data_IF_327723734184
#
_entry.id   IF_327723734184
#
_cell.length_a   1.000
_cell.length_b   1.000
_cell.length_c   1.000
_cell.angle_alpha   90.00
_cell.angle_beta   90.00
_cell.angle_gamma   90.00
#
_symmetry.space_group_name_H-M   'P 1'
#
loop_
_entity.id
_entity.type
_entity.pdbx_description
1 polymer ?
#
# COMPACT_ATOMS: atom_id res chain seq x y z
N UNK A 1 18.38 0.05 18.81
CA UNK A 1 18.05 1.76 18.25
C UNK A 1 16.59 1.36 17.28
N UNK A 2 15.66 2.62 17.76
CA UNK A 2 14.18 2.45 17.55
C UNK A 2 14.25 3.80 16.97
N UNK A 3 13.57 3.51 15.77
CA UNK A 3 13.27 4.75 14.58
C UNK A 3 11.31 4.92 14.92
N UNK A 4 11.17 5.96 14.38
CA UNK A 4 10.10 7.05 14.61
C UNK A 4 9.52 6.47 13.79
N UNK A 5 9.94 6.43 12.10
CA UNK A 5 9.09 5.79 10.93
C UNK A 5 9.88 4.80 10.77
N UNK A 6 9.17 3.23 10.27
CA UNK A 6 9.88 2.50 9.30
C UNK A 6 9.47 2.57 7.85
N UNK A 7 10.55 3.07 6.75
CA UNK A 7 10.21 3.69 5.47
C UNK A 7 10.73 2.25 5.09
N UNK A 8 10.30 1.98 3.79
CA UNK A 8 10.70 1.23 3.14
C UNK A 8 10.59 1.10 1.39
N UNK A 9 11.61 1.43 0.62
CA UNK A 9 11.29 2.00 -0.43
C UNK A 9 11.53 0.41 -1.31
N UNK A 10 10.02 -0.51 -1.59
CA UNK A 10 10.23 -1.56 -2.48
C UNK A 10 10.88 -1.71 -3.74
N UNK A 11 12.37 -1.33 -4.17
CA UNK A 11 12.39 -1.26 -5.37
C UNK A 11 12.35 -2.63 -6.33
N UNK A 12 11.86 -3.73 -5.59
CA UNK A 12 11.60 -4.46 -6.80
C UNK A 12 10.27 -4.53 -7.52
N UNK A 13 9.17 -3.32 -7.08
CA UNK A 13 8.17 -3.31 -7.64
C UNK A 13 8.47 -1.56 -8.16
N UNK A 14 7.52 -1.52 -9.72
CA UNK A 14 7.39 -0.24 -9.93
C UNK A 14 6.82 1.00 -9.33
N UNK A 15 6.15 0.68 -8.09
CA UNK A 15 5.17 1.46 -7.14
C UNK A 15 5.63 1.72 -5.95
N UNK A 16 6.62 2.23 -5.59
CA UNK A 16 7.08 2.82 -4.14
C UNK A 16 5.93 3.26 -3.24
N UNK A 17 5.03 2.18 -2.72
CA UNK A 17 4.16 2.61 -2.14
C UNK A 17 3.75 3.84 -0.78
N UNK A 18 5.10 3.38 0.22
CA UNK A 18 5.47 4.70 0.93
C UNK A 18 5.63 6.01 0.62
N UNK A 19 6.65 5.81 -0.59
CA UNK A 19 6.65 7.41 -0.92
C UNK A 19 6.13 8.02 -2.17
N UNK A 20 5.53 7.57 -2.41
CA UNK A 20 4.48 7.68 -3.92
C UNK A 20 3.00 8.12 -2.97
N UNK A 21 2.73 7.38 -2.12
CA UNK A 21 0.97 7.80 -0.88
C UNK A 21 1.57 8.93 0.11
N UNK A 22 2.64 9.08 0.42
CA UNK A 22 2.86 10.18 0.89
C UNK A 22 3.36 11.56 0.22
N UNK A 23 3.89 11.25 -0.89
CA UNK A 23 3.73 12.61 -1.96
C UNK A 23 2.34 12.96 -2.42
N UNK A 24 1.82 11.70 -2.70
CA UNK A 24 0.50 12.64 -3.02
C UNK A 24 -0.03 12.58 -2.19
N UNK A 25 -0.45 12.31 -0.48
CA UNK A 25 -0.49 13.63 0.71
C UNK A 25 -0.46 14.61 0.28
N UNK A 26 1.27 15.07 0.32
CA UNK A 26 1.71 16.36 -0.21
C UNK A 26 0.97 17.31 -0.91
N UNK A 27 -0.02 16.61 -2.25
CA UNK A 27 -0.32 17.14 -2.85
C UNK A 27 0.11 16.96 -4.52
N UNK A 28 1.46 16.22 -4.45
CA UNK A 28 1.21 15.36 -5.55
C UNK A 28 0.55 14.93 -6.43
N UNK A 29 0.10 15.02 -7.97
CA UNK A 29 -0.43 13.76 -8.68
C UNK A 29 -0.60 12.18 -8.42
N UNK A 30 -0.96 11.54 -8.45
CA UNK A 30 -0.51 10.02 -8.21
C UNK A 30 -0.22 10.00 -9.90
N UNK A 31 1.11 9.99 -9.79
CA UNK A 31 1.74 9.51 -11.09
C UNK A 31 1.75 10.66 -12.57
N UNK A 32 1.04 10.91 -12.66
CA UNK A 32 0.21 11.87 -13.61
C UNK A 32 -0.64 12.60 -12.89
N UNK A 33 -0.88 14.14 -13.93
CA UNK A 33 -1.84 14.70 -13.27
C UNK A 33 -2.42 16.15 -14.47
N UNK A 34 -2.86 16.90 -14.31
CA UNK A 34 -3.47 17.79 -15.30
C UNK A 34 -3.00 19.38 -14.70
N UNK A 35 -2.37 19.97 -14.81
CA UNK A 35 -2.06 21.49 -14.39
C UNK A 35 -2.10 22.82 -15.73
N UNK A 36 -2.71 23.31 -16.00
CA UNK A 36 -3.08 24.26 -16.73
C UNK A 36 -3.12 23.73 -18.34
N UNK A 37 -3.80 22.76 -18.20
CA UNK A 37 -4.31 22.07 -19.73
C UNK A 37 -3.06 21.23 -19.63
N UNK A 38 -1.94 20.73 -19.13
CA UNK A 38 -0.68 19.92 -19.64
C UNK A 38 -0.80 18.96 -18.73
N UNK A 39 -0.31 17.80 -19.10
CA UNK A 39 -0.19 16.45 -18.57
C UNK A 39 1.60 17.03 -18.18
N UNK A 40 1.25 16.52 -16.60
CA UNK A 40 2.36 16.58 -15.86
C UNK A 40 2.71 15.43 -14.98
N UNK A 41 3.81 15.19 -15.11
CA UNK A 41 4.46 13.95 -13.98
C UNK A 41 4.26 14.28 -12.88
N UNK A 42 4.31 13.58 -11.52
CA UNK A 42 4.26 13.84 -10.17
C UNK A 42 6.02 14.45 -9.76
N UNK A 43 6.61 13.84 -10.66
CA UNK A 43 8.31 14.27 -10.59
C UNK A 43 8.62 15.73 -10.43
N UNK A 44 7.44 15.95 -11.74
CA UNK A 44 8.10 17.57 -12.18
C UNK A 44 7.43 18.81 -11.38
N UNK A 45 6.41 18.22 -10.00
CA UNK A 45 6.01 19.09 -9.15
C UNK A 45 6.49 19.32 -8.20
N UNK A 46 6.51 20.72 -7.38
CA UNK A 46 6.89 21.46 -6.60
C UNK A 46 6.57 20.41 -5.10
N UNK A 47 5.39 20.10 -5.37
CA UNK A 47 4.81 19.09 -3.95
C UNK A 47 5.26 17.91 -3.84
N UNK A 48 6.25 17.18 -5.11
CA UNK A 48 7.00 15.90 -5.35
C UNK A 48 8.39 16.58 -3.97
N UNK A 49 9.00 17.40 -4.97
CA UNK A 49 10.12 18.47 -4.19
C UNK A 49 9.63 18.33 -2.73
N UNK A 50 9.43 18.93 -2.62
CA UNK A 50 8.41 19.30 -1.23
C UNK A 50 8.70 18.11 -0.14
N UNK A 51 8.24 17.18 -0.89
CA UNK A 51 8.38 15.91 0.01
C UNK A 51 9.53 15.36 -0.11
N UNK A 52 10.43 15.00 -0.79
CA UNK A 52 11.87 14.62 -0.96
C UNK A 52 12.45 15.36 0.06
N UNK A 53 12.28 17.01 0.17
CA UNK A 53 13.15 17.54 1.35
C UNK A 53 13.00 17.00 2.40
N UNK A 54 11.50 16.74 2.97
CA UNK A 54 10.73 16.24 3.78
C UNK A 54 11.49 15.01 4.28
N UNK A 55 11.60 14.16 3.81
CA UNK A 55 11.73 12.86 3.84
C UNK A 55 13.15 13.18 3.95
N UNK A 56 14.38 13.98 3.43
CA UNK A 56 15.83 14.33 3.46
C UNK A 56 15.91 14.61 4.94
N UNK A 57 15.04 15.42 6.00
CA UNK A 57 15.37 16.09 7.08
C UNK A 57 14.86 15.00 7.83
N UNK A 58 13.90 14.00 7.82
CA UNK A 58 13.64 12.93 8.76
C UNK A 58 14.38 11.83 8.24
N UNK A 59 15.32 11.72 7.63
CA UNK A 59 16.73 11.04 7.36
C UNK A 59 18.09 11.58 8.12
N UNK A 60 18.01 12.71 8.02
CA UNK A 60 19.14 13.40 8.58
C UNK A 60 18.98 13.85 10.14
N UNK A 61 17.59 13.76 10.87
CA UNK A 61 17.12 13.78 11.95
C UNK A 61 17.30 12.44 12.72
N UNK A 62 17.14 11.05 12.13
CA UNK A 62 17.51 9.72 12.75
C UNK A 62 15.91 9.21 12.85
N UNK A 63 14.70 9.57 12.02
CA UNK A 63 13.59 9.68 12.08
C UNK A 63 13.21 8.26 11.57
N UNK A 64 13.97 8.64 10.11
CA UNK A 64 13.65 7.14 9.40
C UNK A 64 14.57 6.16 9.93
N UNK A 65 14.91 5.03 9.65
CA UNK A 65 15.48 3.58 9.19
C UNK A 65 16.99 3.81 8.47
N UNK A 66 17.94 3.96 9.04
CA UNK A 66 19.38 3.62 8.03
C UNK A 66 19.36 3.05 6.74
N UNK A 67 18.75 1.86 6.85
CA UNK A 67 18.36 1.04 5.87
C UNK A 67 17.56 0.74 5.00
N UNK A 68 16.71 2.08 4.91
CA UNK A 68 15.28 1.48 4.09
C UNK A 68 15.53 1.49 2.63
N UNK A 69 16.76 2.15 1.99
CA UNK A 69 17.32 1.99 0.92
C UNK A 69 17.46 0.38 0.73
N UNK A 70 17.78 -0.55 1.38
CA UNK A 70 18.47 -1.61 1.25
C UNK A 70 17.40 -3.01 1.47
N UNK A 71 16.40 -2.36 2.81
CA UNK A 71 15.44 -3.46 3.06
C UNK A 71 15.15 -3.90 2.14
N UNK A 72 15.30 -5.48 1.64
CA UNK A 72 14.10 -6.06 0.74
C UNK A 72 12.87 -6.38 1.22
N UNK A 73 11.83 -6.40 0.37
CA UNK A 73 10.04 -6.76 0.80
C UNK A 73 10.08 -7.82 2.14
N UNK A 74 10.83 -8.37 2.03
CA UNK A 74 10.60 -9.60 2.94
C UNK A 74 11.30 -9.05 4.61
N UNK A 75 11.78 -8.27 4.55
CA UNK A 75 12.87 -7.75 5.84
C UNK A 75 11.66 -6.41 6.37
N UNK A 76 11.24 -5.36 5.39
CA UNK A 76 10.36 -4.08 5.57
C UNK A 76 9.33 -4.19 6.53
N UNK A 77 8.67 -5.30 7.25
CA UNK A 77 7.97 -5.24 8.70
C UNK A 77 8.54 -5.54 10.10
N UNK A 78 10.17 -6.21 10.02
CA UNK A 78 10.71 -6.78 11.02
C UNK A 78 10.68 -5.23 11.79
N UNK A 79 11.35 -4.60 11.68
CA UNK A 79 11.09 -3.17 12.45
C UNK A 79 10.04 -2.92 13.39
N UNK A 80 8.75 -3.13 12.75
CA UNK A 80 7.70 -3.01 13.56
C UNK A 80 7.56 -4.54 14.38
N UNK A 81 7.99 -5.31 13.76
CA UNK A 81 7.41 -6.92 14.59
C UNK A 81 8.39 -6.83 15.80
N UNK A 82 9.74 -5.95 15.87
CA UNK A 82 10.29 -6.18 16.94
C UNK A 82 10.20 -5.00 18.07
N UNK A 83 9.20 -4.37 17.44
CA UNK A 83 8.57 -3.22 18.07
C UNK A 83 9.73 -1.73 18.19
N UNK A 84 10.15 -1.77 17.09
CA UNK A 84 11.49 -1.19 17.29
C UNK A 84 10.89 0.14 16.05
N UNK A 85 10.07 0.29 15.48
CA UNK A 85 9.57 1.46 14.53
C UNK A 85 8.29 1.65 15.52
N UNK A 86 8.03 3.13 14.96
CA UNK A 86 6.54 3.54 16.15
C UNK A 86 5.02 3.71 14.38
N UNK A 87 5.95 3.64 13.36
CA UNK A 87 4.76 3.97 12.32
C UNK A 87 5.85 3.54 10.98
N UNK A 88 4.57 2.76 10.14
CA UNK A 88 5.23 2.26 8.73
C UNK A 88 3.83 2.50 7.80
N UNK A 89 4.06 2.75 6.65
CA UNK A 89 3.03 2.50 6.07
C UNK A 89 3.19 0.95 5.30
N UNK A 90 1.78 0.31 5.52
CA UNK A 90 1.11 -1.14 4.90
C UNK A 90 -0.23 -0.54 4.27
N UNK A 91 -0.79 -1.97 4.00
CA UNK A 91 -2.01 -2.35 3.21
C UNK A 91 -3.10 -2.77 4.36
N UNK A 92 -4.55 -2.03 4.41
CA UNK A 92 -5.16 -3.24 5.69
C UNK A 92 -4.96 -4.61 5.87
N UNK A 93 -4.87 -5.03 4.54
CA UNK A 93 -4.79 -6.88 4.67
C UNK A 93 -3.64 -6.84 5.89
N UNK A 94 -2.64 -6.66 5.95
CA UNK A 94 -1.53 -6.88 6.58
C UNK A 94 -1.78 -6.33 8.01
N UNK A 95 -2.60 -5.53 7.90
CA UNK A 95 -3.10 -5.17 9.67
C UNK A 95 -4.18 -5.60 9.88
N UNK A 96 -5.37 -6.22 9.37
CA UNK A 96 -6.57 -6.95 10.01
C UNK A 96 -6.74 -8.56 9.61
N UNK A 97 -6.45 -8.49 8.40
CA UNK A 97 -6.33 -10.16 7.97
C UNK A 97 -5.79 -11.27 9.35
N UNK A 98 -6.76 -12.24 9.65
CA UNK A 98 -6.42 -13.30 11.15
C UNK A 98 -4.93 -14.15 9.97
N UNK A 99 -3.85 -14.18 10.97
CA UNK A 99 -2.48 -14.08 10.50
C UNK A 99 -1.75 -13.20 9.91
N UNK A 100 -2.20 -12.05 9.68
CA UNK A 100 -1.27 -11.45 8.98
C UNK A 100 -0.16 -11.30 10.26
N UNK A 101 0.60 -10.06 9.35
CA UNK A 101 2.28 -9.95 9.69
C UNK A 101 2.04 -8.83 11.22
N UNK A 102 0.83 -8.49 11.80
CA UNK A 102 0.62 -7.64 12.83
C UNK A 102 0.39 -9.12 14.25
N UNK A 103 -0.36 -10.43 14.14
CA UNK A 103 -0.21 -10.90 14.82
C UNK A 103 1.01 -11.31 15.04
N UNK A 104 1.70 -11.61 14.73
CA UNK A 104 3.35 -11.49 15.18
C UNK A 104 3.81 -10.51 16.25
N UNK A 105 3.49 -9.20 16.21
CA UNK A 105 3.63 -8.30 16.57
C UNK A 105 3.01 -8.61 18.74
N UNK A 106 1.16 -9.01 18.12
CA UNK A 106 0.90 -9.35 19.49
C UNK A 106 1.25 -10.60 20.10
N UNK A 107 2.02 -11.19 19.18
CA UNK A 107 2.29 -12.50 19.67
C UNK A 107 3.81 -12.50 20.85
N UNK A 108 4.49 -11.28 20.31
CA UNK A 108 5.28 -10.85 20.73
C UNK A 108 5.36 -9.90 22.11
N UNK A 109 4.10 -9.45 21.58
CA UNK A 109 4.11 -7.95 22.87
C UNK A 109 2.52 -8.18 22.96
N UNK A 110 1.70 -8.99 23.76
CA UNK A 110 0.37 -8.76 23.78
C UNK A 110 0.01 -8.07 23.97
N UNK A 111 0.60 -6.69 24.64
CA UNK A 111 0.10 -5.60 25.48
C UNK A 111 0.27 -4.52 24.45
N UNK A 112 0.79 -4.46 23.41
CA UNK A 112 1.00 -3.50 22.06
C UNK A 112 0.25 -3.27 21.55
N UNK A 113 -0.56 -1.67 21.37
CA UNK A 113 -2.12 -1.63 20.56
C UNK A 113 -1.58 -0.58 19.61
N UNK A 114 -1.90 -1.32 18.51
CA UNK A 114 -1.89 -1.07 17.03
C UNK A 114 -2.83 -0.47 16.86
N UNK A 115 -2.74 1.25 16.08
CA UNK A 115 -3.64 1.77 15.83
C UNK A 115 -3.91 2.00 14.14
N UNK A 116 -4.96 2.11 13.11
CA UNK A 116 -4.98 2.49 11.75
C UNK A 116 -5.17 4.14 11.37
N UNK A 117 -4.60 4.42 10.70
CA UNK A 117 -4.95 5.49 10.05
C UNK A 117 -4.68 5.69 8.50
N UNK A 118 -5.95 6.33 8.04
CA UNK A 118 -6.05 6.48 6.61
C UNK A 118 -5.03 7.86 6.65
N UNK A 119 -3.72 7.83 5.98
CA UNK A 119 -3.23 9.00 5.68
C UNK A 119 -3.81 10.26 4.84
N UNK A 120 -4.20 11.28 5.90
CA UNK A 120 -4.58 12.82 5.51
C UNK A 120 -3.64 13.91 5.66
N UNK A 121 -3.38 14.52 4.60
CA UNK A 121 -3.05 15.85 5.46
C UNK A 121 -3.60 17.47 4.97
N UNK A 122 -5.14 17.19 4.75
CA UNK A 122 -6.28 17.57 5.00
C UNK A 122 -6.27 17.68 6.57
N UNK A 123 -5.75 18.81 7.03
CA UNK A 123 -6.49 19.29 8.80
C UNK A 123 -7.85 19.07 8.73
N UNK A 124 -8.70 18.71 8.16
CA UNK A 124 -10.31 18.60 8.59
C UNK A 124 -10.43 17.38 8.66
N UNK A 125 -9.24 16.83 7.67
CA UNK A 125 -9.27 15.06 7.63
C UNK A 125 -10.77 14.69 6.36
N UNK A 126 -11.04 15.57 5.61
CA UNK A 126 -12.41 15.43 4.63
C UNK A 126 -11.35 14.94 3.07
N UNK A 127 -10.23 14.74 3.24
CA UNK A 127 -9.88 14.38 1.97
C UNK A 127 -9.00 13.13 2.57
N UNK A 128 -9.08 11.89 1.55
CA UNK A 128 -8.45 10.20 2.06
C UNK A 128 -7.56 10.31 0.71
N UNK A 129 -6.27 10.17 0.62
CA UNK A 129 -5.32 10.28 -0.24
C UNK A 129 -5.41 8.76 -0.43
N UNK A 130 -6.08 7.88 -1.72
CA UNK A 130 -5.63 6.62 -2.11
C UNK A 130 -4.57 7.03 -3.30
N UNK A 131 -3.56 6.31 -3.21
CA UNK A 131 -2.68 6.06 -4.14
C UNK A 131 -3.16 5.02 -5.35
N UNK A 132 -4.07 4.43 -5.54
CA UNK A 132 -4.50 3.30 -6.66
C UNK A 132 -4.53 4.31 -7.63
N UNK A 133 -4.02 3.34 -8.83
CA UNK A 133 -3.53 4.55 -9.98
C UNK A 133 -4.52 4.58 -11.04
N UNK A 134 -5.29 3.24 -11.16
CA UNK A 134 -6.01 3.38 -12.33
C UNK A 134 -7.64 2.78 -12.26
N UNK A 135 -8.10 2.41 -11.29
CA UNK A 135 -9.01 1.97 -11.24
C UNK A 135 -9.09 0.17 -11.19
N UNK A 136 -8.53 -0.18 -12.17
CA UNK A 136 -8.21 -1.44 -12.78
C UNK A 136 -6.98 -2.53 -12.00
N UNK A 137 -6.74 -3.06 -11.21
CA UNK A 137 -5.35 -3.72 -10.78
C UNK A 137 -4.96 -5.28 -11.05
N UNK A 138 -5.96 -5.65 -12.15
CA UNK A 138 -5.81 -6.87 -12.56
C UNK A 138 -7.13 -7.62 -13.57
N UNK A 139 -7.55 -8.36 -13.97
CA UNK A 139 -8.08 -9.27 -15.20
C UNK A 139 -7.84 -10.56 -15.03
N UNK A 140 -8.77 -11.63 -15.17
CA UNK A 140 -8.84 -12.92 -15.72
C UNK A 140 -9.07 -12.91 -17.08
N UNK A 141 -7.80 -13.49 -17.42
CA UNK A 141 -8.08 -14.08 -19.21
C UNK A 141 -8.57 -15.30 -19.32
N UNK A 142 -8.87 -15.66 -20.20
CA UNK A 142 -9.83 -16.83 -21.02
C UNK A 142 -9.04 -17.25 -22.56
N UNK A 143 -8.15 -17.86 -22.11
CA UNK A 143 -7.37 -18.32 -23.86
C UNK A 143 -7.99 -18.87 -24.51
N UNK A 144 -8.09 -18.68 -25.60
CA UNK A 144 -9.28 -19.71 -26.68
C UNK A 144 -8.51 -20.83 -27.07
N UNK A 145 -7.42 -20.98 -26.39
CA UNK A 145 -6.66 -22.72 -26.23
C UNK A 145 -7.40 -23.36 -25.72
N UNK A 146 -7.66 -22.90 -24.20
CA UNK A 146 -8.49 -23.01 -23.21
C UNK A 146 -9.66 -23.46 -22.87
N UNK A 147 -10.47 -22.56 -23.17
CA UNK A 147 -11.66 -22.39 -23.15
C UNK A 147 -12.38 -22.28 -24.95
N UNK A 148 -12.74 -23.60 -25.27
CA UNK A 148 -12.96 -23.66 -26.31
C UNK A 148 -14.37 -23.38 -27.37
N UNK A 149 -15.34 -23.33 -26.15
CA UNK A 149 -16.56 -22.69 -26.17
C UNK A 149 -17.17 -21.50 -25.34
N UNK A 150 -18.72 -21.36 -25.77
CA UNK A 150 -19.05 -20.00 -24.96
C UNK A 150 -20.12 -20.86 -23.45
N UNK A 151 -20.20 -21.97 -23.81
CA UNK A 151 -21.13 -22.57 -22.77
C UNK A 151 -19.93 -22.84 -21.61
N UNK A 152 -18.44 -23.22 -22.32
CA UNK A 152 -17.86 -23.26 -20.95
C UNK A 152 -17.30 -22.21 -20.36
N UNK A 153 -16.74 -21.37 -21.00
CA UNK A 153 -16.80 -20.12 -20.65
C UNK A 153 -17.74 -19.52 -19.54
N UNK A 154 -19.49 -19.66 -20.11
CA UNK A 154 -20.22 -19.33 -19.11
C UNK A 154 -20.15 -19.95 -17.97
N UNK A 155 -19.62 -21.13 -18.07
CA UNK A 155 -19.86 -21.97 -16.53
C UNK A 155 -18.47 -21.49 -15.67
N UNK A 156 -17.18 -21.21 -16.29
CA UNK A 156 -16.12 -20.31 -15.07
C UNK A 156 -16.88 -19.28 -14.98
N UNK A 157 -17.49 -18.23 -15.88
CA UNK A 157 -17.90 -17.20 -14.98
C UNK A 157 -18.93 -17.35 -14.09
N UNK A 158 -20.00 -18.56 -13.86
CA UNK A 158 -20.72 -18.45 -13.08
C UNK A 158 -19.88 -19.02 -11.80
N UNK A 159 -18.91 -20.01 -11.90
CA UNK A 159 -17.99 -20.37 -10.71
C UNK A 159 -17.79 -18.92 -9.59
N UNK A 160 -17.33 -18.45 -10.76
CA UNK A 160 -16.64 -17.46 -10.11
C UNK A 160 -17.60 -16.36 -9.41
N UNK A 161 -19.14 -16.01 -9.87
CA UNK A 161 -19.67 -15.47 -9.16
C UNK A 161 -20.38 -15.90 -8.26
N UNK A 162 -20.35 -16.79 -8.10
CA UNK A 162 -20.88 -18.29 -6.91
C UNK A 162 -19.95 -17.94 -5.96
N UNK A 163 -18.67 -18.09 -6.27
CA UNK A 163 -17.62 -17.95 -5.11
C UNK A 163 -17.40 -16.30 -4.41
N UNK A 164 -18.34 -15.12 -5.00
CA UNK A 164 -18.59 -13.80 -3.98
C UNK A 164 -19.55 -13.59 -3.76
N UNK A 165 -20.91 -14.81 -3.90
CA UNK A 165 -21.83 -14.88 -3.05
C UNK A 165 -22.58 -15.37 -1.86
N UNK A 166 -23.25 -15.55 -1.00
CA UNK A 166 -23.84 -16.25 -0.12
C UNK A 166 -22.73 -16.68 1.04
N UNK A 167 -22.87 -18.13 1.14
CA UNK A 167 -21.79 -18.93 2.23
C UNK A 167 -20.70 -18.71 1.17
N UNK A 168 -20.34 -19.13 -0.03
CA UNK A 168 -18.96 -19.23 -0.49
C UNK A 168 -18.42 -18.23 -0.36
N UNK A 169 -18.65 -17.05 -0.18
CA UNK A 169 -17.86 -15.53 0.14
C UNK A 169 -17.67 -15.43 1.59
N UNK A 170 -18.62 -15.68 2.53
CA UNK A 170 -18.16 -16.12 3.96
C UNK A 170 -17.40 -17.02 4.20
N UNK A 171 -17.05 -18.36 3.36
CA UNK A 171 -15.81 -19.21 3.60
C UNK A 171 -15.01 -18.99 3.50
N UNK A 172 -15.08 -17.68 2.34
CA UNK A 172 -13.61 -17.31 1.75
C UNK A 172 -13.28 -16.11 2.70
N UNK A 173 -13.75 -15.52 3.55
CA UNK A 173 -13.76 -14.36 4.24
C UNK A 173 -13.29 -13.22 2.89
N UNK A 174 -14.27 -13.29 2.12
CA UNK A 174 -14.20 -12.32 1.10
C UNK A 174 -15.74 -11.26 1.46
#
# INVERSE_FOLDING_TARGET
DTTGFNYVDDQDKEVNYGFNTLAVACGAPNRYGVRDGQVVAYFQTEEYMNCLRMMHDMYENGYLNSEFMTLGSGAKYNPMLEGRAGFMFTTATNAVTPGGKFDTLLANDPDAVIGYKMLSLDPDGNKVVNSNITGVSGGNVFPVSAVKSEEDLRKILQFMVDLNQGDCAKALDI
#
